data_IF_853068000320
#
_entry.id   IF_853068000320
#
_cell.length_a   1.000
_cell.length_b   1.000
_cell.length_c   1.000
_cell.angle_alpha   90.00
_cell.angle_beta   90.00
_cell.angle_gamma   90.00
#
_symmetry.space_group_name_H-M   'P 1'
#
loop_
_entity.id
_entity.type
_entity.pdbx_description
1 polymer ?
#
# COMPACT_ATOMS: atom_id res chain seq x y z
N UNK A 1 -7.06 15.64 14.38
CA UNK A 1 -7.23 14.69 15.65
C UNK A 1 -6.99 13.41 14.86
N UNK A 2 -5.84 12.96 15.34
CA UNK A 2 -5.27 11.55 15.20
C UNK A 2 -5.68 10.23 15.44
N UNK A 3 -6.49 9.67 14.48
CA UNK A 3 -7.28 8.53 14.24
C UNK A 3 -6.21 7.76 13.59
N UNK A 4 -5.60 7.24 14.65
CA UNK A 4 -3.99 6.06 14.43
C UNK A 4 -5.23 4.67 14.10
N UNK A 5 -6.14 5.02 12.79
CA UNK A 5 -6.70 3.66 12.26
C UNK A 5 -4.77 2.74 12.40
N UNK A 6 -4.77 1.61 13.21
CA UNK A 6 -3.76 0.95 13.13
C UNK A 6 -3.63 0.19 11.76
N UNK A 7 -2.92 0.58 10.95
CA UNK A 7 -2.93 -0.45 9.66
C UNK A 7 -2.95 -2.09 10.70
N UNK A 8 -3.75 -2.74 10.51
CA UNK A 8 -3.82 -4.02 10.45
C UNK A 8 -3.34 -4.96 9.63
N UNK A 9 -2.60 -6.17 9.89
CA UNK A 9 -2.02 -6.98 8.80
C UNK A 9 -3.51 -7.33 7.91
N UNK A 10 -3.52 -7.97 6.65
CA UNK A 10 -4.31 -8.44 6.40
C UNK A 10 -4.89 -9.91 7.07
N UNK A 11 -6.55 -10.12 7.16
CA UNK A 11 -6.53 -11.13 7.39
C UNK A 11 -6.62 -11.93 5.71
N UNK A 12 -6.95 -13.55 6.27
CA UNK A 12 -6.47 -14.57 4.90
C UNK A 12 -7.58 -14.54 3.66
N UNK A 13 -8.70 -13.68 4.27
CA UNK A 13 -9.60 -13.57 2.50
C UNK A 13 -8.85 -12.48 2.01
N UNK A 14 -8.67 -11.10 2.81
CA UNK A 14 -8.18 -10.02 2.03
C UNK A 14 -6.69 -10.04 1.56
N UNK A 15 -6.30 -11.35 1.86
CA UNK A 15 -4.78 -11.57 1.26
C UNK A 15 -5.04 -12.37 0.04
N UNK A 16 -5.86 -13.10 -0.14
CA UNK A 16 -6.16 -13.89 -1.23
C UNK A 16 -6.94 -12.83 -2.59
N UNK A 17 -8.00 -11.90 -1.94
CA UNK A 17 -8.70 -11.23 -2.65
C UNK A 17 -7.18 -10.17 -3.67
N UNK A 18 -6.41 -9.70 -2.24
CA UNK A 18 -5.65 -8.74 -2.97
C UNK A 18 -4.62 -9.31 -4.31
N UNK A 19 -4.42 -10.99 -4.11
CA UNK A 19 -3.30 -11.23 -4.63
C UNK A 19 -3.80 -11.48 -6.25
N UNK A 20 -5.60 -12.35 -6.11
CA UNK A 20 -6.28 -12.29 -7.61
C UNK A 20 -6.45 -10.83 -8.08
N UNK A 21 -6.68 -9.75 -7.40
CA UNK A 21 -6.64 -8.44 -8.66
C UNK A 21 -4.90 -8.30 -8.89
N UNK A 22 -4.44 -8.25 -8.41
CA UNK A 22 -3.10 -7.99 -8.71
C UNK A 22 -2.57 -9.37 -9.93
N UNK A 23 -2.90 -10.44 -9.84
CA UNK A 23 -2.25 -11.21 -10.96
C UNK A 23 -3.98 -11.15 -12.31
N UNK A 24 -5.21 -10.57 -11.86
CA UNK A 24 -5.75 -10.64 -12.91
C UNK A 24 -5.26 -9.15 -13.90
N UNK A 25 -4.01 -8.17 -13.70
CA UNK A 25 -3.89 -7.30 -13.45
C UNK A 25 -2.33 -7.46 -13.92
N UNK A 26 -1.58 -7.96 -13.56
CA UNK A 26 -0.03 -8.41 -14.17
C UNK A 26 -0.15 -8.32 -15.75
N UNK A 27 1.05 -7.96 -16.20
CA UNK A 27 0.60 -7.85 -17.75
C UNK A 27 -0.29 -7.15 -18.45
N UNK A 28 -1.21 -6.82 -17.93
CA UNK A 28 -2.69 -6.73 -18.25
C UNK A 28 -3.01 -5.29 -18.37
N UNK A 29 -2.27 -4.60 -17.22
CA UNK A 29 -2.29 -3.23 -17.26
C UNK A 29 -1.59 -2.64 -15.94
N UNK A 30 -1.86 -1.30 -15.91
CA UNK A 30 -1.20 -0.52 -14.63
C UNK A 30 -1.74 -0.66 -13.42
N UNK A 31 -1.12 -0.73 -12.14
CA UNK A 31 -1.39 -0.94 -10.86
C UNK A 31 -0.87 0.79 -10.06
N UNK A 32 -1.40 1.73 -9.19
CA UNK A 32 -0.97 2.76 -8.91
C UNK A 32 -1.35 2.02 -7.21
N UNK A 33 -0.72 1.91 -6.30
CA UNK A 33 -0.79 1.99 -4.90
C UNK A 33 -0.31 2.86 -4.47
N UNK A 34 -1.23 3.21 -2.97
CA UNK A 34 -0.50 4.50 -2.11
C UNK A 34 -0.66 4.12 -0.95
N UNK A 35 0.39 4.28 -0.12
CA UNK A 35 0.79 3.27 1.23
C UNK A 35 1.09 4.69 1.74
N UNK A 36 1.30 4.62 3.29
CA UNK A 36 2.04 5.28 4.76
C UNK A 36 2.55 4.47 5.54
N UNK A 37 2.97 3.24 4.51
CA UNK A 37 3.81 2.44 5.17
C UNK A 37 5.08 1.99 4.21
N UNK A 38 6.47 2.65 4.33
CA UNK A 38 7.23 2.23 3.23
C UNK A 38 7.17 0.59 2.60
N UNK A 39 7.41 0.44 1.34
CA UNK A 39 7.41 -0.84 0.72
C UNK A 39 8.14 -2.20 1.96
N UNK A 40 8.83 -2.32 2.38
CA UNK A 40 10.02 -2.99 3.29
C UNK A 40 8.69 -3.66 4.41
N UNK A 41 8.12 -2.37 5.01
CA UNK A 41 7.09 -3.02 6.24
C UNK A 41 6.01 -3.84 5.65
N UNK A 42 5.32 -3.71 4.22
CA UNK A 42 4.32 -4.61 3.33
C UNK A 42 4.74 -5.97 3.32
N UNK A 43 5.30 -6.40 3.87
CA UNK A 43 5.39 -7.97 4.02
C UNK A 43 5.07 -8.39 5.38
N UNK A 44 5.29 -7.48 6.55
CA UNK A 44 4.39 -7.75 7.62
C UNK A 44 2.62 -7.41 8.02
N UNK A 45 2.45 -6.58 6.77
CA UNK A 45 0.99 -6.08 7.11
C UNK A 45 0.61 -7.30 6.25
N UNK A 46 1.20 -7.71 5.09
CA UNK A 46 0.33 -9.22 3.92
C UNK A 46 0.51 -10.34 4.82
N UNK A 47 1.42 -10.11 5.54
CA UNK A 47 1.67 -11.58 6.42
C UNK A 47 1.17 -12.89 5.43
N UNK A 48 1.59 -14.06 5.81
CA UNK A 48 1.62 -15.06 5.49
C UNK A 48 2.88 -15.29 3.92
N UNK A 49 3.76 -15.84 4.05
CA UNK A 49 5.37 -15.63 3.52
C UNK A 49 5.17 -16.21 1.67
N UNK A 50 4.22 -16.98 1.09
CA UNK A 50 3.91 -17.49 0.09
C UNK A 50 3.47 -16.16 -0.31
N UNK A 51 2.17 -15.72 -0.56
CA UNK A 51 1.09 -14.73 -0.82
C UNK A 51 2.03 -13.55 -0.29
N UNK A 52 2.85 -13.28 0.47
CA UNK A 52 3.72 -11.83 0.60
C UNK A 52 4.94 -12.18 -0.15
N UNK A 53 5.46 -12.92 -0.87
CA UNK A 53 6.16 -13.13 -1.95
C UNK A 53 6.18 -12.76 -3.32
N UNK A 54 4.53 -13.76 -3.34
CA UNK A 54 3.71 -13.89 -4.87
C UNK A 54 3.59 -12.13 -5.07
N UNK A 55 3.07 -11.34 -4.22
CA UNK A 55 2.28 -10.12 -4.28
C UNK A 55 3.32 -9.34 -4.61
N UNK A 56 4.41 -9.00 -3.26
CA UNK A 56 5.08 -8.40 -3.56
C UNK A 56 6.44 -8.20 -4.90
N UNK A 57 6.20 -9.91 -5.82
CA UNK A 57 7.31 -9.89 -6.76
C UNK A 57 6.42 -9.60 -7.87
N UNK A 58 5.22 -9.49 -8.18
CA UNK A 58 3.95 -8.60 -9.14
C UNK A 58 4.55 -7.40 -8.74
N UNK A 59 4.03 -6.75 -7.79
CA UNK A 59 3.87 -5.32 -7.59
C UNK A 59 4.79 -4.46 -7.51
N UNK A 60 6.48 -4.90 -7.03
CA UNK A 60 7.45 -4.33 -6.47
C UNK A 60 8.93 -4.49 -7.66
N UNK A 61 8.78 -5.74 -8.32
CA UNK A 61 9.83 -6.01 -9.27
C UNK A 61 9.99 -5.08 -10.68
N UNK A 62 8.91 -4.56 -11.02
CA UNK A 62 8.43 -3.70 -11.84
C UNK A 62 7.84 -2.20 -11.70
N UNK A 63 7.76 -2.17 -10.49
CA UNK A 63 7.56 -0.39 -10.03
C UNK A 63 8.46 0.50 -10.13
N UNK A 64 7.66 1.88 -10.11
CA UNK A 64 8.15 2.86 -10.17
C UNK A 64 7.92 3.32 -8.61
N UNK A 65 8.74 3.67 -7.98
CA UNK A 65 8.88 4.17 -6.29
C UNK A 65 9.12 5.60 -6.03
N UNK A 66 8.21 6.41 -5.67
CA UNK A 66 7.90 7.34 -5.59
C UNK A 66 7.76 7.62 -3.75
N UNK A 67 8.56 8.25 -3.03
CA UNK A 67 8.52 8.35 -1.30
C UNK A 67 8.25 9.55 -1.72
N UNK A 68 7.03 10.30 -0.70
CA UNK A 68 6.43 11.18 -0.49
C UNK A 68 6.89 12.21 0.84
N UNK A 69 7.58 12.86 0.84
CA UNK A 69 8.03 14.00 1.66
C UNK A 69 7.02 15.24 2.05
N UNK A 70 6.96 15.91 3.44
CA UNK A 70 6.81 17.06 3.60
C UNK A 70 5.64 16.32 4.33
N UNK A 71 5.07 18.29 4.88
CA UNK A 71 3.93 18.19 5.93
C UNK A 71 2.39 17.99 5.26
N UNK A 72 1.48 17.61 6.38
CA UNK A 72 0.03 17.15 5.72
C UNK A 72 -0.80 18.62 5.15
N UNK A 73 -0.83 18.10 3.46
CA UNK A 73 -1.61 19.31 2.46
C UNK A 73 -2.87 19.73 3.94
N UNK A 74 -3.26 18.45 4.35
CA UNK A 74 -4.60 18.78 5.59
C UNK A 74 -4.45 19.94 6.61
N UNK A 75 -3.10 19.93 6.76
CA UNK A 75 -3.10 21.48 7.94
C UNK A 75 -3.01 22.57 6.54
N UNK A 76 -2.42 22.69 5.85
CA UNK A 76 -2.26 23.64 4.80
C UNK A 76 -3.49 23.90 4.94
N UNK A 77 -4.31 23.75 4.29
CA UNK A 77 -5.83 23.81 4.55
C UNK A 77 -6.62 24.91 5.50
N UNK A 78 -6.37 24.47 6.64
CA UNK A 78 -6.87 24.92 8.03
C UNK A 78 -6.40 26.20 8.12
N UNK A 79 -5.43 26.87 7.25
CA UNK A 79 -4.11 27.49 7.78
C UNK A 79 -4.94 28.87 6.79
N UNK A 80 -5.18 28.27 6.08
CA UNK A 80 -5.61 30.08 4.81
C UNK A 80 -7.15 29.78 5.29
N UNK A 81 -7.67 29.87 6.48
CA UNK A 81 -8.84 30.71 7.17
C UNK A 81 -8.67 31.91 7.86
N UNK A 82 -8.09 33.04 7.14
CA UNK A 82 -7.62 33.92 8.04
C UNK A 82 -8.32 35.43 6.93
#
# INVERSE_FOLDING_TARGET
>A
MCLLGRIQALDSHNRITLLEIIEDRHNNGSIIVTSQIPVQGWYDIIGEKTIADAILDRLIHQSHRLELHGESMRKKRGINKG
#
